data_IF_760381254100
#
_entry.id   IF_760381254100
#
_cell.length_a   1.000
_cell.length_b   1.000
_cell.length_c   1.000
_cell.angle_alpha   90.00
_cell.angle_beta   90.00
_cell.angle_gamma   90.00
#
_symmetry.space_group_name_H-M   'P 1'
#
loop_
_entity.id
_entity.type
_entity.pdbx_description
1 polymer ?
#
# COMPACT_ATOMS: atom_id res chain seq x y z
N UNK A 1 -12.72 33.81 -11.68
CA UNK A 1 -11.55 32.96 -11.41
C UNK A 1 -11.84 31.44 -11.64
N UNK A 2 -11.38 30.69 -12.20
CA UNK A 2 -11.48 29.05 -12.70
C UNK A 2 -11.67 28.72 -11.56
N UNK A 3 -12.50 27.55 -10.78
CA UNK A 3 -11.63 26.48 -9.94
C UNK A 3 -11.70 25.45 -10.10
N UNK A 4 -10.72 24.43 -10.12
CA UNK A 4 -10.63 23.14 -9.99
C UNK A 4 -10.74 22.61 -8.67
N UNK A 5 -11.21 21.54 -8.81
CA UNK A 5 -11.68 20.43 -7.87
C UNK A 5 -11.35 19.09 -8.33
N UNK A 6 -10.38 18.50 -7.72
CA UNK A 6 -10.21 16.91 -8.17
C UNK A 6 -10.92 16.33 -6.66
N UNK A 7 -11.61 15.12 -7.18
CA UNK A 7 -12.26 14.42 -6.38
C UNK A 7 -11.77 12.54 -6.20
N UNK A 8 -11.07 12.36 -5.20
CA UNK A 8 -10.47 11.40 -5.27
C UNK A 8 -10.69 10.49 -4.43
N UNK A 9 -11.86 10.81 -3.69
CA UNK A 9 -13.00 9.92 -2.53
C UNK A 9 -13.72 8.48 -3.05
N UNK A 10 -13.41 7.45 -2.11
CA UNK A 10 -14.75 6.52 -2.77
C UNK A 10 -15.40 5.90 -1.37
N UNK A 11 -17.01 6.43 -1.59
CA UNK A 11 -17.22 7.13 -1.95
C UNK A 11 -16.91 8.60 -2.16
N UNK A 12 -17.43 9.11 -3.92
CA UNK A 12 -17.29 10.64 -3.93
C UNK A 12 -17.62 11.22 -3.09
N UNK A 13 -16.61 12.32 -2.83
CA UNK A 13 -16.87 13.48 -1.78
C UNK A 13 -17.27 14.69 -2.19
N UNK A 14 -17.63 15.14 -3.60
CA UNK A 14 -18.37 15.72 -4.45
C UNK A 14 -19.26 15.69 -5.16
N UNK A 15 -20.47 16.12 -4.86
CA UNK A 15 -21.55 16.09 -5.85
C UNK A 15 -21.19 16.54 -7.65
N UNK A 16 -21.58 15.71 -8.38
CA UNK A 16 -21.63 15.59 -10.07
C UNK A 16 -22.01 17.17 -10.09
N UNK A 17 -23.60 17.63 -9.72
CA UNK A 17 -23.95 18.48 -9.89
C UNK A 17 -22.86 19.79 -9.68
N UNK A 18 -22.27 19.78 -9.23
CA UNK A 18 -20.88 20.67 -8.82
C UNK A 18 -20.30 20.85 -10.06
N UNK A 19 -20.12 20.11 -11.04
CA UNK A 19 -19.26 20.21 -12.43
C UNK A 19 -20.11 20.95 -13.31
N UNK A 20 -21.78 21.25 -13.08
CA UNK A 20 -22.23 22.24 -13.92
C UNK A 20 -22.15 23.78 -14.07
N UNK A 21 -21.34 24.25 -12.72
CA UNK A 21 -21.74 25.49 -12.30
C UNK A 21 -20.69 26.10 -12.98
N UNK A 22 -20.94 27.30 -13.18
CA UNK A 22 -19.77 28.35 -14.40
C UNK A 22 -18.68 28.77 -13.69
N UNK A 23 -17.76 28.51 -14.55
CA UNK A 23 -16.31 28.32 -14.33
C UNK A 23 -15.39 26.96 -13.26
N UNK A 24 -16.39 25.98 -12.72
CA UNK A 24 -15.72 24.99 -12.58
C UNK A 24 -15.34 23.43 -13.08
N UNK A 25 -14.20 23.46 -12.77
CA UNK A 25 -14.20 21.78 -13.31
C UNK A 25 -14.02 20.89 -12.35
N UNK A 26 -14.83 19.81 -12.70
CA UNK A 26 -14.88 18.78 -11.29
C UNK A 26 -14.03 16.83 -12.46
N UNK A 27 -12.99 17.05 -11.98
CA UNK A 27 -12.40 15.77 -12.20
C UNK A 27 -12.55 14.86 -10.74
N UNK A 28 -13.06 13.61 -11.55
CA UNK A 28 -12.92 12.47 -10.24
C UNK A 28 -11.92 11.01 -10.98
N UNK A 29 -11.78 10.20 -10.12
CA UNK A 29 -11.04 9.03 -10.47
C UNK A 29 -11.05 8.35 -11.51
N UNK A 30 -12.20 8.44 -11.67
CA UNK A 30 -12.85 7.73 -13.45
C UNK A 30 -11.96 8.78 -14.48
N UNK A 31 -12.01 10.02 -14.71
CA UNK A 31 -11.43 11.23 -15.41
C UNK A 31 -9.97 10.86 -15.66
N UNK A 32 -9.37 10.13 -14.37
CA UNK A 32 -7.61 10.28 -14.42
C UNK A 32 -7.16 8.59 -15.23
N UNK A 33 -8.36 7.81 -15.48
CA UNK A 33 -7.92 6.84 -16.03
C UNK A 33 -6.75 6.92 -17.08
N UNK A 34 -7.33 7.93 -18.16
CA UNK A 34 -6.23 7.93 -19.36
C UNK A 34 -4.63 8.31 -19.03
N UNK A 35 -4.67 9.11 -17.62
CA UNK A 35 -2.67 9.75 -17.11
C UNK A 35 -2.75 8.39 -16.76
N UNK A 36 -2.95 7.22 -16.00
CA UNK A 36 -2.32 5.88 -15.57
C UNK A 36 -1.94 4.74 -16.73
N UNK A 37 -2.81 4.86 -17.37
CA UNK A 37 -1.78 3.79 -18.57
C UNK A 37 -0.29 4.34 -19.31
N UNK A 38 -0.49 5.95 -19.12
CA UNK A 38 1.25 6.17 -19.28
C UNK A 38 2.18 6.10 -18.46
N UNK A 39 1.52 5.78 -16.83
CA UNK A 39 2.14 5.90 -15.78
C UNK A 39 3.11 4.17 -15.54
N UNK A 40 1.61 3.19 -16.46
CA UNK A 40 1.74 1.81 -16.55
C UNK A 40 3.14 1.18 -16.04
N UNK A 41 3.99 1.38 -17.57
CA UNK A 41 5.40 1.11 -18.13
C UNK A 41 6.49 1.65 -17.10
N UNK A 42 6.28 3.28 -16.92
CA UNK A 42 7.03 3.63 -15.66
C UNK A 42 6.93 2.46 -14.20
N UNK A 43 5.77 2.11 -13.76
CA UNK A 43 5.21 1.60 -12.40
C UNK A 43 5.88 -0.35 -12.54
N UNK A 44 5.52 -0.54 -14.38
CA UNK A 44 6.28 -2.28 -14.16
C UNK A 44 7.94 -2.50 -14.10
N UNK A 45 8.68 -1.54 -13.99
CA UNK A 45 10.16 -1.40 -13.96
C UNK A 45 10.27 -1.29 -12.26
N UNK A 46 9.42 -0.62 -12.39
CA UNK A 46 9.70 0.03 -10.28
C UNK A 46 9.31 -1.19 -9.23
N UNK A 47 8.24 -2.26 -10.42
CA UNK A 47 7.77 -3.31 -9.63
C UNK A 47 8.14 -4.15 -9.91
N UNK A 48 9.37 -4.84 -10.56
CA UNK A 48 10.60 -5.65 -10.80
C UNK A 48 11.60 -5.62 -9.52
N UNK A 49 12.32 -3.85 -9.23
CA UNK A 49 12.63 -4.20 -8.80
C UNK A 49 12.38 -3.88 -7.08
N UNK A 50 11.30 -3.50 -7.09
CA UNK A 50 10.69 -3.77 -5.59
C UNK A 50 10.06 -5.11 -5.14
N UNK A 51 9.85 -6.20 -6.23
CA UNK A 51 9.79 -7.58 -5.71
C UNK A 51 10.98 -7.91 -5.28
N UNK A 52 12.14 -7.48 -6.07
CA UNK A 52 13.61 -8.15 -5.64
C UNK A 52 13.60 -7.31 -3.89
N UNK A 53 13.43 -6.73 -4.15
CA UNK A 53 13.50 -5.90 -2.55
C UNK A 53 13.05 -6.81 -1.72
N UNK A 54 11.57 -6.79 -2.07
CA UNK A 54 10.51 -7.22 -1.14
C UNK A 54 10.72 -9.20 -0.58
N UNK A 55 11.30 -9.44 -1.91
CA UNK A 55 11.97 -11.57 -1.55
C UNK A 55 13.16 -11.39 -0.45
N UNK A 56 14.18 -10.09 -1.18
CA UNK A 56 15.30 -10.42 0.14
C UNK A 56 14.39 -10.08 1.29
N UNK A 57 13.92 -8.97 1.71
CA UNK A 57 13.25 -8.72 2.85
C UNK A 57 12.34 -10.01 3.35
N UNK A 58 11.58 -10.13 2.87
CA UNK A 58 10.39 -11.85 3.24
C UNK A 58 11.50 -12.70 3.73
N UNK A 59 12.68 -12.97 2.88
CA UNK A 59 13.67 -13.89 3.78
C UNK A 59 14.17 -13.58 4.54
N UNK A 60 14.96 -12.43 4.70
CA UNK A 60 15.76 -12.25 5.86
C UNK A 60 14.96 -12.36 7.34
N UNK A 61 13.54 -12.44 6.56
CA UNK A 61 12.84 -12.15 7.99
C UNK A 61 12.37 -13.62 8.80
N UNK A 62 12.65 -14.28 7.83
CA UNK A 62 11.96 -15.92 7.69
C UNK A 62 13.40 -16.48 8.19
N UNK A 63 14.70 -16.10 8.13
CA UNK A 63 16.02 -16.79 8.84
C UNK A 63 16.23 -16.47 9.90
N UNK A 64 15.76 -15.09 10.46
CA UNK A 64 15.74 -13.98 11.55
C UNK A 64 14.91 -15.27 12.31
N UNK A 65 13.79 -15.54 12.04
CA UNK A 65 12.67 -15.70 12.96
C UNK A 65 13.03 -17.11 13.22
N UNK A 66 13.55 -17.80 12.01
CA UNK A 66 13.81 -19.47 12.70
C UNK A 66 15.25 -19.73 13.51
N UNK A 67 16.37 -18.51 13.38
CA UNK A 67 17.65 -18.29 13.84
C UNK A 67 17.44 -18.24 15.19
N UNK A 68 16.32 -16.91 15.54
CA UNK A 68 16.65 -16.30 17.41
C UNK A 68 15.25 -16.12 17.90
N UNK A 69 14.14 -16.59 17.15
CA UNK A 69 12.90 -16.47 17.67
C UNK A 69 12.72 -17.73 17.82
N UNK A 70 12.89 -19.02 16.90
CA UNK A 70 12.33 -20.76 17.23
C UNK A 70 13.16 -21.16 18.11
N UNK A 71 14.40 -21.07 18.54
CA UNK A 71 15.12 -21.37 19.62
C UNK A 71 14.68 -20.80 21.25
N UNK A 72 14.32 -19.70 21.23
CA UNK A 72 13.49 -19.14 22.49
C UNK A 72 12.06 -19.55 23.24
N UNK A 73 11.53 -20.46 21.78
CA UNK A 73 10.27 -21.57 22.28
C UNK A 73 10.46 -22.50 23.56
N UNK A 74 11.24 -22.91 23.50
CA UNK A 74 12.08 -24.34 23.93
C UNK A 74 12.01 -23.87 25.84
N UNK A 75 12.59 -22.71 25.66
CA UNK A 75 13.20 -22.28 26.91
C UNK A 75 12.02 -21.48 27.39
N UNK A 76 11.33 -21.26 27.20
CA UNK A 76 9.87 -20.51 27.98
C UNK A 76 8.73 -21.64 28.22
N UNK A 77 8.93 -22.47 27.17
CA UNK A 77 8.27 -23.77 27.81
C UNK A 77 8.58 -24.94 29.06
N UNK A 78 9.64 -24.76 29.59
CA UNK A 78 10.70 -25.62 30.33
C UNK A 78 11.49 -24.90 31.32
N UNK A 79 10.71 -23.72 31.60
CA UNK A 79 10.81 -23.14 33.02
C UNK A 79 10.31 -24.27 34.12
N UNK A 80 10.42 -24.32 35.40
CA UNK A 80 11.08 -25.23 36.37
C UNK A 80 9.76 -25.53 37.23
N UNK A 81 8.40 -26.36 36.13
CA UNK A 81 7.74 -27.25 36.98
C UNK A 81 8.03 -28.06 37.95
N UNK A 82 8.88 -27.96 38.59
CA UNK A 82 9.42 -29.16 39.14
C UNK A 82 10.46 -28.92 40.24
N UNK A 83 9.65 -27.67 41.50
CA UNK A 83 10.71 -27.42 42.71
C UNK A 83 9.34 -27.27 42.90
N UNK A 84 8.10 -27.84 43.51
CA UNK A 84 7.07 -27.67 44.48
C UNK A 84 7.37 -29.12 45.13
#
# INVERSE_FOLDING_TARGET
>A
RPLCIVDLGVPRNVEAEVGALENVYLFNIDDLQGVVEHHHAVRRQALEQSQQILEQKVTGFLSWWQEEVVPCVPAISSGPVAAR
#
